data_IF_932900494827
#
_entry.id   IF_932900494827
#
_cell.length_a   1.000
_cell.length_b   1.000
_cell.length_c   1.000
_cell.angle_alpha   90.00
_cell.angle_beta   90.00
_cell.angle_gamma   90.00
#
_symmetry.space_group_name_H-M   'P 1'
#
loop_
_entity.id
_entity.type
_entity.pdbx_description
1 polymer ?
#
# COMPACT_ATOMS: atom_id res chain seq x y z
N UNK A 1 -12.84 -21.92 10.69
CA UNK A 1 -13.68 -21.61 9.76
C UNK A 1 -14.54 -20.22 10.12
N UNK A 2 -14.11 -19.43 9.09
CA UNK A 2 -13.40 -19.21 7.62
C UNK A 2 -13.96 -17.62 6.77
N UNK A 3 -13.69 -17.05 7.45
CA UNK A 3 -13.87 -15.74 7.09
C UNK A 3 -13.06 -14.99 5.53
N UNK A 4 -13.28 -15.89 4.50
CA UNK A 4 -12.99 -14.60 2.86
C UNK A 4 -11.48 -14.08 2.84
N UNK A 5 -10.98 -14.77 2.28
CA UNK A 5 -9.47 -14.52 1.35
C UNK A 5 -10.36 -13.58 -0.15
N UNK A 6 -11.81 -13.94 -0.45
CA UNK A 6 -12.01 -13.71 -1.58
C UNK A 6 -11.62 -11.92 -2.12
N UNK A 7 -12.21 -11.13 -1.38
CA UNK A 7 -12.18 -9.60 -1.63
C UNK A 7 -10.60 -9.44 -1.86
N UNK A 8 -9.90 -9.97 -0.98
CA UNK A 8 -8.31 -9.54 -0.75
C UNK A 8 -7.52 -10.20 -2.40
N UNK A 9 -7.93 -11.74 -2.59
CA UNK A 9 -7.81 -11.86 -3.73
C UNK A 9 -8.21 -10.92 -4.93
N UNK A 10 -9.08 -10.83 -5.07
CA UNK A 10 -9.68 -9.88 -6.06
C UNK A 10 -9.16 -8.44 -6.12
N UNK A 11 -8.93 -7.47 -4.92
CA UNK A 11 -8.38 -6.14 -4.74
C UNK A 11 -6.62 -6.60 -5.69
N UNK A 12 -6.23 -7.80 -5.74
CA UNK A 12 -4.96 -7.74 -5.63
C UNK A 12 -5.01 -8.29 -7.20
N UNK A 13 -5.80 -8.82 -8.20
CA UNK A 13 -6.20 -9.13 -8.86
C UNK A 13 -6.07 -7.68 -9.71
N UNK A 14 -7.17 -6.38 -8.91
CA UNK A 14 -7.37 -5.15 -9.55
C UNK A 14 -5.82 -4.29 -9.70
N UNK A 15 -5.35 -4.64 -8.53
CA UNK A 15 -3.86 -3.95 -8.65
C UNK A 15 -2.96 -4.28 -9.50
N UNK A 16 -2.66 -5.41 -9.96
CA UNK A 16 -2.26 -6.31 -11.17
C UNK A 16 -2.64 -5.42 -12.82
N UNK A 17 -3.97 -5.69 -12.46
CA UNK A 17 -4.60 -5.23 -13.65
C UNK A 17 -3.54 -3.49 -14.34
N UNK A 18 -3.76 -2.64 -12.75
CA UNK A 18 -3.10 -0.81 -13.32
C UNK A 18 -1.49 -1.37 -13.31
N UNK A 19 -1.25 -1.88 -12.59
CA UNK A 19 0.40 -2.12 -12.97
C UNK A 19 0.92 -2.39 -13.94
N UNK A 20 0.00 -3.45 -14.51
CA UNK A 20 -0.16 -4.28 -16.17
C UNK A 20 -0.26 -2.73 -17.51
N UNK A 21 -1.23 -2.55 -17.22
CA UNK A 21 -1.18 -0.94 -18.23
C UNK A 21 -0.56 0.15 -17.45
N UNK A 22 0.49 0.24 -17.02
CA UNK A 22 1.47 1.02 -16.85
C UNK A 22 2.83 0.80 -17.44
N UNK A 23 2.96 -0.72 -17.46
CA UNK A 23 4.05 -0.92 -18.15
C UNK A 23 3.59 -1.08 -19.77
N UNK A 24 2.21 -1.43 -19.67
CA UNK A 24 1.98 -1.42 -21.41
C UNK A 24 2.11 0.33 -22.04
N UNK A 25 1.68 1.45 -21.15
CA UNK A 25 2.12 2.58 -21.64
C UNK A 25 3.31 3.16 -21.69
N UNK A 26 4.25 2.64 -21.11
CA UNK A 26 5.57 2.79 -20.77
C UNK A 26 5.80 3.90 -19.80
N UNK A 27 4.54 3.76 -18.75
CA UNK A 27 4.90 4.61 -17.74
C UNK A 27 5.33 4.11 -16.41
N UNK A 28 5.56 2.96 -15.76
CA UNK A 28 5.60 2.15 -15.49
C UNK A 28 7.16 2.54 -14.58
N UNK A 29 8.16 3.30 -15.04
CA UNK A 29 9.28 3.81 -14.42
C UNK A 29 9.44 4.91 -14.27
N UNK A 30 8.23 5.63 -14.79
CA UNK A 30 8.12 7.37 -14.87
C UNK A 30 7.12 7.63 -13.81
N UNK A 31 6.26 6.42 -12.91
CA UNK A 31 5.25 6.81 -11.73
C UNK A 31 5.09 5.89 -10.48
N UNK A 32 5.33 6.98 -9.63
CA UNK A 32 5.56 6.61 -8.21
C UNK A 32 4.25 5.68 -8.21
N UNK A 33 3.97 4.55 -7.22
CA UNK A 33 2.88 3.68 -6.60
C UNK A 33 3.43 3.61 -5.37
N UNK A 34 1.45 4.35 -4.91
CA UNK A 34 2.02 3.83 -3.04
C UNK A 34 0.49 3.28 -3.29
N UNK A 35 0.72 2.79 -2.51
CA UNK A 35 -0.43 1.55 -1.39
C UNK A 35 -0.59 1.35 -0.39
N UNK A 36 -2.13 1.57 -0.05
CA UNK A 36 -2.35 2.01 1.62
C UNK A 36 -3.78 1.82 1.87
N UNK A 37 -3.89 1.64 3.34
CA UNK A 37 -5.43 1.97 3.71
C UNK A 37 -5.45 2.75 4.35
N UNK A 38 -6.01 3.50 4.40
CA UNK A 38 -7.23 4.50 5.58
C UNK A 38 -7.10 4.15 6.80
N UNK A 39 -7.87 3.07 7.62
CA UNK A 39 -8.21 2.27 9.11
C UNK A 39 -7.95 1.31 8.62
N UNK A 40 -8.28 0.71 9.81
CA UNK A 40 -7.98 -0.86 9.99
C UNK A 40 -9.55 -1.65 9.73
N UNK A 41 -9.46 -3.01 9.94
CA UNK A 41 -10.82 -3.81 9.68
C UNK A 41 -11.94 -3.82 10.20
N UNK A 42 -13.26 -3.60 9.42
CA UNK A 42 -14.35 -3.40 10.75
C UNK A 42 -14.18 -5.01 11.54
N UNK A 43 -13.70 -5.08 12.71
CA UNK A 43 -13.49 -6.14 13.74
C UNK A 43 -13.48 -5.25 15.27
N UNK A 44 -13.94 -6.22 16.23
CA UNK A 44 -14.20 -5.80 17.27
C UNK A 44 -12.50 -5.11 18.02
N UNK A 45 -12.47 -3.77 17.98
CA UNK A 45 -11.65 -2.94 18.08
C UNK A 45 -10.58 -2.73 17.05
N UNK A 46 -11.35 -2.60 15.95
CA UNK A 46 -10.81 -2.36 14.94
C UNK A 46 -10.78 -0.93 14.48
N UNK A 47 -11.48 -0.26 12.82
CA UNK A 47 -11.62 1.01 12.77
C UNK A 47 -12.86 1.55 13.52
N UNK A 48 -12.53 2.88 14.40
CA UNK A 48 -12.95 3.57 15.16
C UNK A 48 -12.26 3.78 16.03
N UNK A 49 -11.03 2.62 16.87
CA UNK A 49 -10.45 2.56 17.59
C UNK A 49 -8.93 2.93 17.99
N UNK A 50 -8.56 3.53 18.45
CA UNK A 50 -7.14 3.59 18.64
C UNK A 50 -6.25 2.42 19.17
N UNK A 51 -6.79 1.38 18.48
CA UNK A 51 -5.92 -0.27 19.00
C UNK A 51 -4.94 -0.66 17.58
N UNK A 52 -4.22 -1.06 17.58
CA UNK A 52 -3.19 -1.53 16.59
C UNK A 52 -4.24 -2.29 15.20
N UNK A 53 -5.10 -3.31 16.12
CA UNK A 53 -5.83 -3.44 14.37
C UNK A 53 -6.84 -1.74 13.51
N UNK A 54 -6.59 -1.35 14.30
CA UNK A 54 -8.03 -0.11 13.81
C UNK A 54 -7.01 1.11 12.68
N UNK A 55 -5.50 1.04 13.52
CA UNK A 55 -4.97 2.46 13.14
C UNK A 55 -3.58 2.05 12.65
N UNK A 56 -2.90 0.77 12.53
CA UNK A 56 -2.11 0.28 12.01
C UNK A 56 -2.19 -0.53 10.65
N UNK A 57 -2.14 0.49 9.79
CA UNK A 57 -2.53 0.15 8.16
C UNK A 57 -0.99 -0.46 7.34
N UNK A 58 -1.10 -1.12 6.04
CA UNK A 58 -0.46 -1.23 5.32
C UNK A 58 -0.03 -0.09 4.52
N UNK A 59 0.98 0.61 4.21
CA UNK A 59 2.11 1.06 3.70
C UNK A 59 2.91 0.65 2.80
N UNK A 60 3.14 0.81 1.40
CA UNK A 60 3.66 0.01 0.64
C UNK A 60 3.99 1.08 -0.62
N UNK A 61 5.02 1.56 -0.73
CA UNK A 61 5.91 2.79 -1.76
C UNK A 61 6.06 2.05 -2.92
N UNK A 62 6.92 2.15 -3.78
CA UNK A 62 7.44 2.03 -5.36
C UNK A 62 7.79 3.11 -5.60
N UNK A 63 8.75 3.66 -5.77
CA UNK A 63 9.82 5.16 -6.80
C UNK A 63 9.49 4.45 -7.99
N UNK A 64 9.50 5.38 -8.71
CA UNK A 64 9.53 5.84 -10.20
C UNK A 64 11.34 5.88 -10.61
N UNK A 65 11.58 4.39 -11.00
CA UNK A 65 13.22 4.27 -11.34
C UNK A 65 14.01 5.78 -11.78
N UNK A 66 12.83 6.36 -12.84
CA UNK A 66 13.46 7.59 -13.54
C UNK A 66 13.73 8.54 -12.68
N UNK A 67 13.50 8.84 -11.48
CA UNK A 67 13.25 10.25 -10.62
C UNK A 67 14.11 9.71 -9.67
N UNK A 68 14.95 10.72 -9.05
CA UNK A 68 15.94 10.69 -7.90
C UNK A 68 14.99 10.45 -6.48
N UNK A 69 15.03 9.55 -6.16
CA UNK A 69 14.85 9.07 -5.01
C UNK A 69 15.07 9.63 -3.60
N UNK A 70 14.42 9.97 -2.69
CA UNK A 70 14.41 10.46 -1.28
C UNK A 70 15.74 9.98 -0.53
N UNK A 71 16.67 10.02 0.33
CA UNK A 71 17.89 9.78 0.41
C UNK A 71 17.69 8.24 0.92
N UNK A 72 16.64 7.89 2.01
CA UNK A 72 16.19 6.98 2.82
C UNK A 72 15.32 5.97 2.01
N UNK A 73 14.82 6.25 0.83
CA UNK A 73 14.30 5.17 0.14
C UNK A 73 15.36 4.25 -0.36
N UNK A 74 15.23 2.68 -0.02
CA UNK A 74 15.91 1.84 -0.76
C UNK A 74 14.78 0.71 -1.07
N UNK A 75 14.73 0.10 -2.53
CA UNK A 75 13.80 -0.52 -2.92
C UNK A 75 13.97 -1.97 -2.09
N UNK A 76 12.68 -2.68 -1.75
CA UNK A 76 12.80 -3.92 -1.17
C UNK A 76 13.38 -3.94 0.45
N UNK A 77 13.25 -2.70 1.29
CA UNK A 77 13.27 -2.64 2.59
C UNK A 77 12.36 -2.62 3.49
N UNK A 78 11.92 -3.17 4.64
CA UNK A 78 11.11 -2.98 5.35
C UNK A 78 11.78 -1.48 6.21
N UNK A 79 10.59 -0.81 6.40
CA UNK A 79 10.67 0.48 7.09
C UNK A 79 9.75 0.90 8.64
N UNK A 80 10.30 0.83 10.00
CA UNK A 80 9.60 0.68 10.76
C UNK A 80 9.73 2.02 11.45
N UNK A 81 9.70 3.06 10.89
CA UNK A 81 9.74 4.32 11.03
C UNK A 81 8.37 4.61 11.71
N UNK A 82 7.98 5.92 12.39
CA UNK A 82 6.64 6.37 12.77
C UNK A 82 6.17 7.22 11.91
N UNK A 83 5.37 6.54 10.90
CA UNK A 83 4.61 7.72 9.61
C UNK A 83 3.13 8.01 9.87
N UNK A 84 2.92 9.28 9.52
CA UNK A 84 1.73 9.66 10.13
C UNK A 84 1.31 10.38 9.25
N UNK A 85 -0.20 10.59 9.30
CA UNK A 85 -0.97 10.94 8.07
C UNK A 85 -1.24 12.47 8.87
N UNK A 86 -0.39 13.73 7.64
CA UNK A 86 -1.00 15.19 8.23
C UNK A 86 -2.35 15.35 7.32
N UNK A 87 -3.05 15.42 7.55
CA UNK A 87 -4.21 16.09 6.30
C UNK A 87 -4.51 17.48 7.63
#
# INVERSE_FOLDING_TARGET
MGATSQPLSALDRRVGWILDALKEDGLADDTPVVFFADNGRLEPRGVHWCCDCGIRVPLIIRWAKNFLAPLQFKPGILCDQLISWSI
#
